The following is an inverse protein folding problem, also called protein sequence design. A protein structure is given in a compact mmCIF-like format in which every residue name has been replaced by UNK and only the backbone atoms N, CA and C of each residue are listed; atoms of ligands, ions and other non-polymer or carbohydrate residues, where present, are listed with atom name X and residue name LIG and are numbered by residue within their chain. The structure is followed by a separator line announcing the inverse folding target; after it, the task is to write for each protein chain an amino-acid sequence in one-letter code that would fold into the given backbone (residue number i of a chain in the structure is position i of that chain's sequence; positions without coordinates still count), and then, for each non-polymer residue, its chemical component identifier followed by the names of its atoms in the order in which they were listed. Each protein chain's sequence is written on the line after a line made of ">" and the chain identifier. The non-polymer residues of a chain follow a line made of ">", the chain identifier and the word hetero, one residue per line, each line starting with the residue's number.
data_IF_026369939181
#
_entry.id   IF_026369939181
#
_cell.length_a   1.000
_cell.length_b   1.000
_cell.length_c   1.000
_cell.angle_alpha   90.00
_cell.angle_beta   90.00
_cell.angle_gamma   90.00
#
_symmetry.space_group_name_H-M   'P 1'
#
loop_
_entity.id
_entity.type
_entity.pdbx_description
1 polymer ?
#
# COMPACT_ATOMS: atom_id res chain seq x y z
N UNK A 1 5.87 28.10 -6.56
CA UNK A 1 5.79 26.34 -7.12
C UNK A 1 6.79 25.41 -6.32
N UNK A 2 6.39 24.32 -5.79
CA UNK A 2 7.06 23.48 -4.83
C UNK A 2 7.29 22.28 -6.03
N UNK A 3 8.37 21.49 -6.07
CA UNK A 3 8.95 20.39 -6.21
C UNK A 3 9.34 19.24 -5.63
N UNK A 4 8.22 18.09 -5.49
CA UNK A 4 8.60 17.11 -4.50
C UNK A 4 9.99 15.85 -5.29
N UNK A 5 10.52 15.36 -3.93
CA UNK A 5 11.51 14.24 -4.82
C UNK A 5 11.58 13.24 -4.16
N UNK A 6 12.04 11.91 -4.15
CA UNK A 6 12.45 10.95 -3.31
C UNK A 6 14.30 10.73 -3.61
N UNK A 7 14.47 10.70 -2.45
CA UNK A 7 15.85 10.33 -2.19
C UNK A 7 16.74 8.80 -2.30
N UNK A 8 17.28 8.54 -3.11
CA UNK A 8 17.50 6.94 -3.46
C UNK A 8 18.79 7.03 -2.32
N UNK A 9 19.14 5.47 -1.95
CA UNK A 9 20.21 5.14 -1.12
C UNK A 9 21.84 6.06 -2.16
N UNK A 10 21.98 5.86 -3.43
CA UNK A 10 22.83 6.26 -3.66
C UNK A 10 23.06 8.24 -3.62
N UNK A 11 21.67 8.83 -3.53
CA UNK A 11 22.12 9.97 -2.95
C UNK A 11 21.11 10.88 -4.73
N UNK A 12 20.86 10.00 -5.49
CA UNK A 12 19.60 10.48 -6.41
C UNK A 12 18.61 10.83 -6.36
N UNK A 13 17.81 12.14 -6.75
CA UNK A 13 16.83 12.39 -6.70
C UNK A 13 16.01 12.01 -7.84
N UNK A 14 14.80 11.64 -7.35
CA UNK A 14 13.84 11.34 -8.42
C UNK A 14 13.03 11.96 -8.20
N UNK A 15 11.90 12.82 -9.46
CA UNK A 15 10.82 13.48 -9.22
C UNK A 15 9.43 13.21 -8.98
N UNK A 16 9.37 13.57 -8.37
CA UNK A 16 7.84 12.60 -7.97
C UNK A 16 6.61 13.58 -8.32
N UNK A 17 6.83 14.69 -7.64
CA UNK A 17 5.58 15.56 -7.80
C UNK A 17 6.01 17.22 -8.24
N UNK A 18 5.18 18.00 -9.05
CA UNK A 18 5.04 19.58 -8.77
C UNK A 18 3.85 19.67 -8.50
N UNK A 19 3.64 20.81 -7.67
CA UNK A 19 2.43 21.58 -7.42
C UNK A 19 2.09 22.42 -8.27
N UNK A 20 0.70 22.92 -8.24
CA UNK A 20 0.53 24.54 -9.10
C UNK A 20 1.60 25.85 -8.84
N UNK A 21 1.69 26.44 -9.33
CA UNK A 21 2.03 27.99 -8.75
C UNK A 21 1.14 28.57 -8.75
N UNK A 22 1.10 29.21 -7.30
CA UNK A 22 0.58 30.01 -6.46
C UNK A 22 0.87 31.38 -6.95
N UNK A 23 0.27 32.45 -7.62
CA UNK A 23 0.32 33.66 -7.94
C UNK A 23 0.34 34.55 -6.99
N UNK A 24 1.23 35.20 -6.70
CA UNK A 24 1.15 36.58 -6.20
C UNK A 24 1.24 36.41 -4.78
N UNK A 25 1.93 35.22 -4.08
CA UNK A 25 1.78 35.09 -2.63
C UNK A 25 2.93 34.84 -1.89
N UNK A 26 3.05 35.35 -0.60
CA UNK A 26 4.49 35.12 0.16
C UNK A 26 3.97 34.24 1.56
N UNK A 27 2.60 33.64 1.03
CA UNK A 27 2.58 32.07 2.25
C UNK A 27 1.31 31.76 1.21
N UNK A 28 2.01 30.69 0.19
CA UNK A 28 1.49 29.96 -1.05
C UNK A 28 0.55 28.92 0.12
N UNK A 29 -0.45 28.35 -0.73
CA UNK A 29 -1.47 27.30 -0.11
C UNK A 29 -1.83 26.56 -1.22
N UNK A 30 -0.84 25.24 -1.45
CA UNK A 30 -1.03 24.44 -2.51
C UNK A 30 -2.54 23.26 -2.45
N UNK A 31 -3.06 23.51 -3.20
CA UNK A 31 -4.44 22.75 -3.86
C UNK A 31 -3.74 21.24 -4.49
N UNK A 32 -3.15 21.08 -4.95
CA UNK A 32 -2.67 19.77 -5.22
C UNK A 32 -2.04 19.01 -4.36
N UNK A 33 -2.34 17.76 -4.43
CA UNK A 33 -1.82 16.63 -3.58
C UNK A 33 -1.48 15.66 -4.47
N UNK A 34 -0.22 14.78 -3.51
CA UNK A 34 0.63 14.23 -4.09
C UNK A 34 0.05 12.41 -3.48
N UNK A 35 -0.31 11.55 -4.09
CA UNK A 35 -0.38 10.13 -3.18
C UNK A 35 0.85 9.48 -3.29
N UNK A 36 1.27 9.05 -1.90
CA UNK A 36 2.60 7.79 -1.87
C UNK A 36 2.19 6.80 -1.25
N UNK A 37 3.03 5.82 -1.66
CA UNK A 37 3.15 4.26 -0.82
C UNK A 37 3.81 4.21 0.06
N UNK A 38 3.00 4.28 1.52
CA UNK A 38 4.23 4.21 2.66
C UNK A 38 4.69 2.80 2.74
N UNK A 39 6.04 2.21 3.20
CA UNK A 39 6.78 1.13 3.11
C UNK A 39 7.29 1.72 4.71
N UNK A 40 6.58 0.75 5.06
CA UNK A 40 7.39 0.58 6.25
C UNK A 40 8.76 0.25 6.77
N UNK A 41 9.02 -0.79 6.28
CA UNK A 41 10.69 -1.32 6.03
C UNK A 41 11.36 -0.26 5.97
N UNK A 42 11.37 0.40 5.03
CA UNK A 42 12.14 1.47 4.45
C UNK A 42 12.27 2.89 4.50
N UNK A 43 13.30 3.48 5.12
CA UNK A 43 13.72 4.64 5.33
C UNK A 43 13.35 5.70 3.84
N UNK A 44 12.35 6.27 3.75
CA UNK A 44 11.59 7.31 2.54
C UNK A 44 12.04 8.36 2.92
N UNK A 45 12.99 8.86 2.42
CA UNK A 45 13.23 10.28 2.40
C UNK A 45 13.05 11.38 1.26
N UNK A 46 12.13 12.24 1.77
CA UNK A 46 11.38 13.42 0.99
C UNK A 46 12.29 14.90 0.98
N UNK A 47 12.52 15.49 -0.69
CA UNK A 47 13.54 16.57 -0.63
C UNK A 47 12.02 17.33 -1.21
N UNK A 48 12.44 18.36 -0.45
CA UNK A 48 10.94 19.64 -1.69
C UNK A 48 11.98 21.25 -1.94
N UNK A 49 11.98 21.45 -2.87
CA UNK A 49 12.25 22.32 -3.76
C UNK A 49 11.24 23.31 -3.86
N UNK A 50 11.46 24.64 -3.47
CA UNK A 50 10.73 25.49 -4.02
C UNK A 50 11.07 26.72 -4.69
N UNK A 51 10.54 26.96 -5.58
CA UNK A 51 10.71 27.68 -6.59
C UNK A 51 10.06 29.06 -6.81
N UNK A 52 10.71 30.18 -6.88
CA UNK A 52 9.35 31.57 -7.67
C UNK A 52 9.67 31.56 -8.99
N UNK A 53 8.43 31.33 -9.57
CA UNK A 53 8.26 31.15 -10.91
C UNK A 53 7.80 32.34 -11.87
N UNK A 54 9.28 32.73 -12.75
CA UNK A 54 9.08 34.05 -13.42
C UNK A 54 7.41 34.18 -14.21
N UNK A 55 6.99 35.46 -13.84
CA UNK A 55 5.76 36.24 -14.52
C UNK A 55 5.81 35.36 -15.95
N UNK A 56 6.48 35.68 -16.72
CA UNK A 56 6.37 35.39 -18.25
C UNK A 56 5.97 34.12 -18.48
N UNK A 57 6.09 32.83 -17.47
CA UNK A 57 5.77 31.38 -17.66
C UNK A 57 4.25 31.29 -17.10
N UNK A 58 3.31 32.26 -16.22
CA UNK A 58 2.23 31.81 -15.54
C UNK A 58 1.57 31.42 -16.34
N UNK A 59 1.34 31.23 -18.01
CA UNK A 59 0.59 30.55 -18.53
C UNK A 59 1.57 29.26 -19.19
N UNK A 60 2.47 28.94 -19.10
CA UNK A 60 2.83 27.34 -19.63
C UNK A 60 2.89 25.99 -18.49
N UNK A 61 2.63 25.25 -18.98
CA UNK A 61 2.01 24.20 -18.09
C UNK A 61 3.11 23.60 -17.19
N UNK A 62 2.93 23.21 -16.23
CA UNK A 62 4.21 23.13 -15.02
C UNK A 62 5.23 22.37 -15.38
N UNK A 63 4.13 20.94 -16.21
CA UNK A 63 5.44 20.79 -16.50
C UNK A 63 6.39 20.84 -17.65
N UNK A 64 6.71 21.38 -18.50
CA UNK A 64 6.85 22.30 -19.62
C UNK A 64 8.02 23.68 -18.70
N UNK A 65 7.67 23.84 -17.52
CA UNK A 65 9.11 24.64 -16.60
C UNK A 65 10.18 24.00 -16.55
N UNK A 66 10.72 24.67 -17.34
CA UNK A 66 12.56 24.38 -16.91
C UNK A 66 13.30 24.76 -15.04
N UNK A 67 13.21 24.03 -14.38
CA UNK A 67 13.68 24.86 -12.98
C UNK A 67 14.68 25.68 -13.24
N UNK A 68 16.28 25.05 -13.78
CA UNK A 68 17.10 25.80 -14.27
C UNK A 68 16.93 27.38 -14.48
N UNK A 69 15.65 27.69 -15.27
CA UNK A 69 14.95 28.96 -15.44
C UNK A 69 14.30 29.75 -14.43
N UNK A 70 13.94 29.26 -13.55
CA UNK A 70 13.16 29.53 -12.46
C UNK A 70 14.25 30.34 -10.97
N UNK A 71 13.70 31.12 -10.02
CA UNK A 71 14.12 31.37 -9.04
C UNK A 71 14.19 30.42 -7.96
N UNK A 72 15.42 29.75 -7.26
CA UNK A 72 14.86 28.86 -6.32
C UNK A 72 15.18 29.73 -5.15
N UNK A 73 14.28 29.33 -4.04
CA UNK A 73 14.03 29.94 -2.69
C UNK A 73 14.74 29.01 -1.67
N UNK A 74 14.38 27.85 -1.73
CA UNK A 74 15.08 26.82 -0.97
C UNK A 74 14.83 25.29 -1.14
N UNK A 75 15.46 24.56 -0.55
CA UNK A 75 15.32 22.84 0.01
C UNK A 75 15.20 22.48 1.62
N UNK A 76 13.96 21.96 1.57
CA UNK A 76 13.80 21.33 2.96
C UNK A 76 14.09 19.30 2.56
N UNK A 77 14.20 19.00 3.69
CA UNK A 77 14.39 17.23 3.51
C UNK A 77 13.72 17.03 5.01
N UNK A 78 13.23 15.50 4.89
CA UNK A 78 12.64 15.03 5.59
C UNK A 78 12.28 13.60 5.67
N UNK A 79 12.34 12.84 6.50
CA UNK A 79 11.84 11.33 6.69
C UNK A 79 10.08 11.43 6.85
N UNK A 80 9.77 10.57 5.80
CA UNK A 80 8.10 10.58 5.53
C UNK A 80 7.53 9.89 6.90
N UNK A 81 8.45 9.38 7.86
CA UNK A 81 7.77 8.59 9.29
C UNK A 81 7.68 9.68 10.01
N UNK A 82 8.54 10.65 9.68
CA UNK A 82 8.60 12.22 10.98
C UNK A 82 7.50 13.09 10.57
N UNK A 83 6.98 12.09 9.42
CA UNK A 83 5.47 13.41 8.81
C UNK A 83 4.08 12.47 9.77
N UNK A 84 3.96 11.27 9.47
CA UNK A 84 3.06 10.90 9.51
C UNK A 84 2.97 9.64 11.26
N UNK A 85 4.34 10.49 12.06
CA UNK A 85 4.03 9.98 13.79
C UNK A 85 3.79 11.19 14.23
N UNK A 86 3.57 12.47 13.69
CA UNK A 86 3.01 13.57 14.43
C UNK A 86 1.53 13.42 14.67
N UNK A 87 1.01 14.26 16.11
CA UNK A 87 0.13 13.76 16.47
C UNK A 87 -0.70 14.66 15.34
N UNK A 88 -0.42 15.41 14.74
CA UNK A 88 -1.27 16.30 13.62
C UNK A 88 -1.26 15.98 12.19
N UNK A 89 -0.54 14.61 11.87
CA UNK A 89 0.38 14.86 10.58
C UNK A 89 0.86 15.31 10.05
N UNK A 90 1.17 16.91 10.86
CA UNK A 90 2.03 17.96 10.01
C UNK A 90 3.28 18.25 10.50
N UNK A 91 4.16 18.24 9.44
CA UNK A 91 5.87 18.83 9.96
C UNK A 91 6.17 20.05 9.08
N UNK A 92 6.66 20.81 10.33
CA UNK A 92 7.21 22.33 9.49
C UNK A 92 8.84 22.36 9.73
N UNK A 93 8.99 22.33 8.75
CA UNK A 93 10.58 22.29 7.78
C UNK A 93 10.57 23.60 7.88
N UNK A 94 12.27 24.44 8.15
CA UNK A 94 12.87 24.90 8.06
C UNK A 94 13.57 25.15 6.01
N UNK A 95 13.54 25.73 5.25
CA UNK A 95 14.20 26.03 4.28
C UNK A 95 15.16 26.03 4.18
N UNK A 96 16.28 25.85 3.56
CA UNK A 96 17.80 26.35 3.60
C UNK A 96 18.12 26.24 1.71
N UNK A 97 19.22 27.54 1.76
CA UNK A 97 19.55 27.26 0.48
C UNK A 97 21.41 27.41 1.16
N UNK A 98 22.11 26.91 0.17
CA UNK A 98 23.71 26.56 -0.24
C UNK A 98 24.19 28.45 -0.53
N UNK A 99 24.25 28.56 -0.09
CA UNK A 99 25.29 29.86 -0.50
C UNK A 99 26.39 29.36 -0.51
N UNK A 100 26.67 29.92 -2.19
CA UNK A 100 27.69 29.43 -2.79
C UNK A 100 28.97 30.35 -3.22
N UNK A 101 29.20 31.53 -2.28
CA UNK A 101 29.90 32.20 -2.29
C UNK A 101 30.68 32.95 -1.02
N UNK A 102 29.36 33.30 0.58
CA UNK A 102 29.75 33.96 1.49
C UNK A 102 29.78 33.09 3.32
N UNK A 103 29.13 31.87 2.81
CA UNK A 103 29.02 31.69 4.60
C UNK A 103 29.15 30.21 4.07
N UNK A 104 29.70 29.51 5.69
CA UNK A 104 29.64 28.25 6.23
C UNK A 104 28.20 27.62 6.47
N UNK A 105 27.72 28.52 6.85
CA UNK A 105 26.11 28.37 7.62
C UNK A 105 25.39 28.36 6.42
N UNK A 106 24.26 27.67 6.24
CA UNK A 106 23.17 27.47 5.48
C UNK A 106 22.04 28.65 6.18
N UNK A 107 21.18 29.31 4.76
CA UNK A 107 20.96 30.63 5.24
C UNK A 107 19.06 29.78 5.35
N UNK A 108 18.62 30.48 6.40
CA UNK A 108 17.15 30.11 6.43
C UNK A 108 16.29 31.06 5.47
N UNK A 109 15.30 30.62 4.84
CA UNK A 109 14.92 31.17 3.25
C UNK A 109 13.53 31.54 3.72
N UNK A 110 12.97 30.32 5.06
CA UNK A 110 11.38 30.71 4.79
C UNK A 110 11.21 28.94 5.75
N UNK A 111 9.86 29.00 5.79
CA UNK A 111 9.23 27.53 6.26
C UNK A 111 7.74 27.13 5.49
N UNK A 112 8.26 25.32 5.30
CA UNK A 112 8.01 24.72 4.73
C UNK A 112 6.57 23.74 5.74
N UNK A 113 5.23 24.19 5.86
CA UNK A 113 4.51 22.71 6.42
C UNK A 113 3.83 22.07 5.53
N UNK A 114 4.40 20.83 5.89
CA UNK A 114 3.93 19.65 5.26
C UNK A 114 2.51 18.79 5.96
N UNK A 115 1.72 18.09 5.32
CA UNK A 115 0.51 17.67 6.01
C UNK A 115 0.40 16.27 5.18
N UNK A 116 0.45 15.19 5.65
CA UNK A 116 -0.20 13.92 5.50
C UNK A 116 -1.53 13.42 6.02
N UNK A 117 -1.84 12.73 4.94
CA UNK A 117 -3.40 11.85 5.58
C UNK A 117 -3.05 10.44 4.89
N UNK A 118 -3.96 9.70 5.54
CA UNK A 118 -3.93 8.09 5.12
C UNK A 118 -4.79 8.35 3.96
N UNK A 119 -5.13 7.90 2.64
CA UNK A 119 -5.80 7.71 2.36
C UNK A 119 -7.57 6.94 2.75
N UNK A 120 -9.00 7.35 2.54
CA UNK A 120 -9.57 6.32 3.34
C UNK A 120 -10.16 4.90 2.88
N UNK A 121 -9.90 4.82 1.17
CA UNK A 121 -9.71 3.62 0.62
C UNK A 121 -8.86 2.21 1.44
N UNK A 122 -7.83 3.23 2.29
CA UNK A 122 -6.71 2.54 2.56
C UNK A 122 -7.20 1.42 4.20
N UNK A 123 -7.99 2.52 4.80
CA UNK A 123 -8.60 1.69 6.31
C UNK A 123 -10.00 1.13 5.61
N UNK A 124 -10.58 1.03 4.86
CA UNK A 124 -11.81 0.35 4.12
C UNK A 124 -11.91 -1.30 4.72
N UNK A 125 -12.53 -2.16 5.30
CA UNK A 125 -12.74 -3.29 5.20
C UNK A 125 -13.88 -4.16 4.95
N UNK A 126 -14.17 -4.96 4.45
CA UNK A 126 -15.53 -5.45 4.08
C UNK A 126 -15.42 -6.53 3.78
N UNK A 127 -16.80 -7.25 5.26
CA UNK A 127 -17.23 -8.19 5.83
C UNK A 127 -18.15 -8.75 4.69
N UNK A 128 -18.06 -9.91 4.42
CA UNK A 128 -19.17 -10.75 3.54
C UNK A 128 -19.08 -11.91 4.51
N UNK A 129 -21.04 -12.24 3.99
CA UNK A 129 -20.85 -13.65 4.13
C UNK A 129 -21.74 -14.36 3.03
N UNK A 130 -21.19 -15.64 2.26
CA UNK A 130 -21.49 -16.09 1.02
C UNK A 130 -23.06 -17.20 1.51
N UNK A 131 -23.43 -17.64 0.36
CA UNK A 131 -23.88 -19.06 0.66
C UNK A 131 -24.47 -19.66 -0.66
N UNK A 132 -24.58 -20.60 -0.87
CA UNK A 132 -24.73 -21.09 -2.38
C UNK A 132 -26.32 -21.84 -2.50
N UNK A 133 -26.62 -21.75 -2.96
CA UNK A 133 -27.97 -22.92 -3.60
C UNK A 133 -27.94 -23.89 -4.73
N UNK A 134 -28.42 -24.72 -4.86
CA UNK A 134 -28.56 -26.23 -5.72
C UNK A 134 -27.14 -26.43 -5.91
N UNK A 135 -26.29 -26.13 -5.26
CA UNK A 135 -24.87 -26.95 -6.39
C UNK A 135 -24.75 -27.94 -6.68
N UNK A 136 -24.37 -28.32 -8.03
CA UNK A 136 -24.79 -29.02 -8.57
C UNK A 136 -23.19 -29.19 -8.83
N UNK A 137 -23.21 -30.67 -8.75
CA UNK A 137 -21.72 -31.59 -8.73
C UNK A 137 -22.07 -32.86 -9.65
N UNK A 138 -21.11 -33.10 -10.33
CA UNK A 138 -21.21 -34.28 -11.37
C UNK A 138 -21.17 -35.78 -10.90
N UNK A 139 -20.62 -35.98 -9.66
CA UNK A 139 -20.91 -37.22 -9.23
C UNK A 139 -22.04 -37.65 -8.13
N UNK A 140 -23.23 -37.47 -8.33
CA UNK A 140 -24.57 -38.21 -7.31
C UNK A 140 -24.32 -38.57 -6.28
N UNK A 141 -23.24 -39.19 -6.06
CA UNK A 141 -22.95 -40.18 -5.15
C UNK A 141 -21.25 -39.84 -4.44
N UNK A 142 -21.09 -38.68 -4.69
CA UNK A 142 -19.64 -37.89 -4.22
C UNK A 142 -19.99 -37.64 -3.14
N UNK A 143 -19.35 -37.05 -1.97
CA UNK A 143 -19.21 -36.07 -0.93
C UNK A 143 -19.21 -34.74 -1.26
N UNK A 144 -20.14 -33.96 -1.19
CA UNK A 144 -19.83 -32.61 -1.61
C UNK A 144 -20.15 -31.15 -0.12
N UNK A 145 -18.21 -31.37 -0.33
CA UNK A 145 -17.78 -30.64 0.68
C UNK A 145 -17.41 -29.12 0.03
N UNK A 146 -18.50 -28.40 0.20
CA UNK A 146 -17.73 -27.00 -0.92
C UNK A 146 -16.80 -26.23 -0.07
N UNK A 147 -16.42 -24.98 -0.55
CA UNK A 147 -15.69 -23.97 0.01
C UNK A 147 -15.32 -23.13 -1.25
N UNK A 148 -15.47 -21.71 -0.64
CA UNK A 148 -15.00 -20.70 -1.44
C UNK A 148 -13.59 -20.57 -1.86
N UNK A 149 -13.08 -19.65 -3.08
CA UNK A 149 -12.03 -18.92 -3.16
C UNK A 149 -11.91 -18.42 -3.74
N UNK A 150 -11.41 -16.94 -3.37
CA UNK A 150 -11.63 -15.67 -3.60
C UNK A 150 -10.13 -15.32 -4.26
N UNK A 151 -10.19 -14.90 -5.28
CA UNK A 151 -8.86 -14.78 -5.81
C UNK A 151 -8.86 -12.91 -6.75
N UNK A 152 -7.95 -12.26 -6.26
CA UNK A 152 -7.99 -11.05 -7.51
C UNK A 152 -7.25 -11.57 -8.63
N UNK A 153 -7.72 -10.70 -9.86
CA UNK A 153 -6.64 -10.60 -10.81
C UNK A 153 -6.15 -9.33 -10.60
N UNK A 154 -4.62 -9.61 -11.12
CA UNK A 154 -3.55 -8.42 -11.92
C UNK A 154 -3.35 -8.21 -12.94
N UNK A 155 -2.79 -7.07 -13.17
CA UNK A 155 -1.72 -7.19 -14.58
C UNK A 155 -1.15 -7.96 -14.95
N UNK A 156 -1.61 -8.26 -16.62
CA UNK A 156 -1.19 -10.19 -16.92
C UNK A 156 -2.03 -10.66 -16.51
N UNK A 157 -3.50 -10.64 -16.06
CA UNK A 157 -4.23 -11.74 -16.30
C UNK A 157 -4.56 -13.16 -14.93
N UNK A 158 -3.02 -12.89 -13.86
CA UNK A 158 -2.81 -14.21 -13.14
C UNK A 158 -3.79 -13.69 -12.14
N UNK A 159 -3.90 -14.97 -11.44
CA UNK A 159 -5.50 -15.18 -10.53
C UNK A 159 -4.47 -15.37 -8.81
N UNK A 160 -4.79 -14.09 -8.19
CA UNK A 160 -3.75 -14.65 -6.66
C UNK A 160 -4.74 -14.74 -5.79
N UNK A 161 -4.83 -15.62 -5.46
CA UNK A 161 -5.94 -15.83 -3.87
C UNK A 161 -5.59 -14.76 -2.62
N UNK A 162 -6.82 -14.44 -2.27
CA UNK A 162 -7.03 -13.12 -1.19
C UNK A 162 -7.44 -13.88 -0.12
N UNK A 163 -8.77 -14.81 0.03
CA UNK A 163 -9.56 -15.42 1.03
C UNK A 163 -10.03 -16.79 0.55
N UNK A 164 -10.46 -17.39 1.66
CA UNK A 164 -10.95 -18.75 1.08
C UNK A 164 -11.73 -19.50 2.82
N UNK A 165 -12.82 -18.96 2.40
CA UNK A 165 -13.85 -20.06 3.35
C UNK A 165 -13.74 -21.44 3.84
N UNK A 166 -14.36 -21.43 5.06
CA UNK A 166 -14.06 -22.97 5.77
C UNK A 166 -14.51 -23.90 5.06
N UNK A 167 -14.55 -25.14 4.98
CA UNK A 167 -15.11 -26.42 4.24
C UNK A 167 -16.16 -26.60 5.29
N UNK A 168 -17.82 -26.42 4.03
CA UNK A 168 -19.31 -27.13 4.61
C UNK A 168 -18.97 -28.58 3.95
N UNK A 169 -19.45 -30.02 5.47
CA UNK A 169 -19.39 -31.20 4.82
C UNK A 169 -20.55 -32.05 4.30
N UNK A 170 -20.95 -32.23 3.01
CA UNK A 170 -22.07 -32.79 2.61
C UNK A 170 -23.47 -31.74 2.52
N UNK A 171 -23.21 -30.69 2.12
CA UNK A 171 -24.13 -29.67 2.15
C UNK A 171 -24.41 -28.93 0.27
N UNK A 172 -25.47 -28.94 -0.08
CA UNK A 172 -25.58 -28.31 -1.76
C UNK A 172 -26.43 -26.74 -1.38
N UNK A 173 -26.47 -26.48 -0.17
CA UNK A 173 -26.83 -25.29 -0.01
C UNK A 173 -26.30 -24.28 1.04
N UNK A 174 -24.27 -24.40 0.63
CA UNK A 174 -23.78 -24.00 2.14
C UNK A 174 -23.81 -22.53 2.67
N UNK A 175 -23.97 -22.21 4.21
CA UNK A 175 -23.73 -20.83 4.26
C UNK A 175 -22.67 -20.87 5.07
N UNK A 176 -21.35 -19.86 4.32
CA UNK A 176 -20.28 -19.87 5.48
C UNK A 176 -19.90 -18.85 6.34
N UNK A 177 -19.26 -18.87 7.46
CA UNK A 177 -18.62 -17.69 7.83
C UNK A 177 -18.09 -16.76 7.40
N UNK A 178 -18.48 -15.35 7.73
CA UNK A 178 -17.83 -14.29 6.83
C UNK A 178 -16.55 -14.17 6.84
N UNK A 179 -16.18 -13.47 5.83
CA UNK A 179 -14.95 -13.00 5.09
C UNK A 179 -14.65 -11.86 5.42
N UNK A 180 -13.15 -11.32 5.37
CA UNK A 180 -12.82 -10.04 5.72
C UNK A 180 -11.94 -9.61 4.59
N UNK A 181 -11.79 -8.47 3.68
CA UNK A 181 -11.11 -8.00 3.11
C UNK A 181 -10.78 -6.94 2.66
N UNK A 182 -10.03 -6.49 2.87
CA UNK A 182 -9.46 -5.08 2.69
C UNK A 182 -9.57 -4.54 1.20
N UNK A 183 -9.85 -2.97 0.87
CA UNK A 183 -10.11 -2.33 -0.51
C UNK A 183 -8.26 -2.83 -0.66
N UNK A 184 -7.00 -2.06 -0.18
CA UNK A 184 -6.18 -2.84 -0.63
C UNK A 184 -5.86 -4.03 -1.17
N UNK A 185 -5.89 -5.13 -0.52
CA UNK A 185 -6.34 -6.35 -1.01
C UNK A 185 -6.30 -6.68 -2.51
N UNK A 186 -7.74 -6.08 -2.64
CA UNK A 186 -8.49 -6.46 -3.65
C UNK A 186 -8.36 -5.03 -4.80
N UNK A 187 -7.61 -4.14 -4.64
CA UNK A 187 -6.68 -3.36 -5.53
C UNK A 187 -7.98 -1.67 -5.64
N UNK A 188 -9.27 -2.16 -5.83
CA UNK A 188 -10.51 -0.82 -6.10
C UNK A 188 -12.02 -1.53 -5.38
N UNK A 189 -12.89 -1.06 -5.17
CA UNK A 189 -14.44 -1.57 -5.82
C UNK A 189 -14.69 -2.42 -6.86
N UNK A 190 -14.13 -1.64 -7.95
CA UNK A 190 -14.89 -2.09 -9.11
C UNK A 190 -13.91 -3.06 -9.48
N UNK A 191 -12.36 -3.13 -8.93
CA UNK A 191 -11.69 -4.45 -9.63
C UNK A 191 -12.69 -5.67 -9.31
N UNK A 192 -12.06 -6.62 -10.25
CA UNK A 192 -12.78 -7.81 -10.42
C UNK A 192 -12.46 -9.01 -10.02
N UNK A 193 -13.33 -9.44 -8.83
CA UNK A 193 -12.88 -11.02 -8.32
C UNK A 193 -12.89 -12.45 -9.08
N UNK A 194 -12.17 -12.83 -8.81
CA UNK A 194 -13.00 -14.33 -9.10
C UNK A 194 -13.26 -14.91 -8.14
N UNK A 195 -14.53 -15.50 -7.81
CA UNK A 195 -15.09 -16.52 -6.72
C UNK A 195 -15.09 -17.95 -6.99
N UNK A 196 -14.67 -18.72 -6.81
CA UNK A 196 -14.55 -19.72 -7.15
C UNK A 196 -14.84 -21.21 -6.19
N UNK A 197 -16.02 -21.77 -6.37
CA UNK A 197 -16.75 -23.07 -5.39
C UNK A 197 -15.84 -24.14 -5.25
N UNK A 198 -15.50 -24.96 -4.86
CA UNK A 198 -14.63 -26.33 -4.82
C UNK A 198 -15.31 -27.01 -3.92
N UNK A 199 -15.35 -28.52 -4.88
CA UNK A 199 -15.30 -29.62 -3.63
C UNK A 199 -14.34 -30.07 -3.02
N UNK A 200 -13.91 -30.17 -1.57
CA UNK A 200 -13.08 -30.45 -1.00
C UNK A 200 -12.66 -32.30 -1.31
N UNK A 201 -11.49 -32.42 -1.64
CA UNK A 201 -10.69 -33.52 -1.81
C UNK A 201 -10.17 -33.60 -0.48
N UNK A 202 -9.42 -34.72 -0.12
CA UNK A 202 -8.42 -35.22 0.90
C UNK A 202 -6.95 -35.51 0.41
N UNK A 203 -7.04 -35.61 -0.99
CA UNK A 203 -5.96 -35.78 -1.71
C UNK A 203 -5.57 -34.58 -2.14
N UNK A 204 -5.70 -33.49 -1.97
CA UNK A 204 -5.48 -31.27 -2.52
C UNK A 204 -5.70 -31.22 -3.79
N UNK A 205 -6.29 -32.34 -4.45
CA UNK A 205 -7.19 -31.97 -5.86
C UNK A 205 -8.29 -31.55 -5.66
N UNK A 206 -8.44 -30.30 -5.36
CA UNK A 206 -10.22 -29.45 -5.03
C UNK A 206 -10.79 -29.84 -6.58
N UNK A 207 -12.20 -30.19 -6.89
CA UNK A 207 -12.88 -30.16 -8.21
C UNK A 207 -13.69 -28.57 -8.05
N UNK A 208 -13.67 -27.79 -9.39
CA UNK A 208 -14.55 -26.84 -9.43
C UNK A 208 -15.60 -26.95 -9.94
N UNK A 209 -16.55 -26.89 -8.81
CA UNK A 209 -18.20 -26.75 -9.17
C UNK A 209 -18.43 -25.74 -9.87
N UNK A 210 -18.35 -24.52 -9.38
CA UNK A 210 -18.50 -23.08 -10.56
C UNK A 210 -17.96 -21.77 -10.05
N UNK A 211 -18.08 -20.99 -10.70
CA UNK A 211 -17.45 -19.63 -10.18
C UNK A 211 -18.30 -18.18 -10.97
N UNK A 212 -18.05 -17.23 -10.33
CA UNK A 212 -18.39 -16.03 -10.73
C UNK A 212 -17.09 -14.90 -10.58
N UNK A 213 -17.22 -14.04 -11.75
CA UNK A 213 -16.46 -13.00 -11.74
C UNK A 213 -17.04 -11.83 -11.47
N UNK A 214 -17.02 -11.27 -10.12
CA UNK A 214 -18.10 -9.76 -10.01
C UNK A 214 -17.04 -9.09 -9.08
N UNK A 215 -16.91 -7.16 -9.11
CA UNK A 215 -16.25 -7.00 -8.76
C UNK A 215 -17.04 -6.56 -7.12
N UNK A 216 -16.68 -5.67 -6.00
CA UNK A 216 -17.19 -5.97 -4.58
C UNK A 216 -18.34 -4.87 -4.92
N UNK A 217 -18.32 -3.77 -6.10
CA UNK A 217 -19.57 -3.08 -6.26
C UNK A 217 -20.90 -3.65 -6.67
N UNK A 218 -20.40 -4.96 -7.79
CA UNK A 218 -21.38 -6.07 -8.04
C UNK A 218 -22.13 -7.00 -6.52
N UNK A 219 -21.22 -7.08 -5.96
CA UNK A 219 -21.69 -8.44 -4.72
C UNK A 219 -22.50 -7.68 -3.57
N UNK A 220 -21.93 -6.33 -3.70
CA UNK A 220 -22.64 -5.38 -2.42
C UNK A 220 -24.25 -4.94 -3.46
N UNK A 221 -24.00 -4.88 -4.35
CA UNK A 221 -25.56 -4.75 -5.57
C UNK A 221 -26.33 -6.16 -5.33
N UNK A 222 -26.05 -7.39 -5.23
CA UNK A 222 -26.55 -8.53 -5.05
C UNK A 222 -26.88 -8.50 -3.90
N UNK A 223 -26.26 -8.58 -2.58
CA UNK A 223 -26.47 -8.28 -1.16
C UNK A 223 -27.80 -7.18 -1.53
N UNK A 224 -28.08 -6.26 -1.94
CA UNK A 224 -29.24 -5.15 -1.40
C UNK A 224 -30.16 -5.70 -2.57
N UNK A 225 -30.46 -6.37 -3.39
CA UNK A 225 -31.26 -7.06 -3.99
C UNK A 225 -31.81 -8.73 -3.80
N UNK A 226 -31.01 -8.89 -2.86
CA UNK A 226 -31.16 -9.96 -2.85
C UNK A 226 -31.27 -11.42 -3.61
N UNK A 227 -30.73 -10.80 -4.32
CA UNK A 227 -31.19 -12.12 -5.94
C UNK A 227 -29.76 -12.90 -6.02
N UNK A 228 -29.56 -14.10 -5.95
CA UNK A 228 -28.24 -14.92 -6.60
C UNK A 228 -28.68 -14.90 -8.06
N UNK A 229 -26.67 -14.88 -8.03
CA UNK A 229 -25.78 -15.11 -9.00
C UNK A 229 -25.51 -16.25 -9.68
N UNK A 230 -25.72 -16.59 -10.95
CA UNK A 230 -25.48 -18.12 -11.23
C UNK A 230 -24.05 -18.22 -11.43
N UNK A 231 -23.37 -19.73 -10.74
CA UNK A 231 -21.91 -20.05 -10.79
C UNK A 231 -22.28 -20.49 -12.63
N UNK A 232 -21.01 -20.25 -12.91
CA UNK A 232 -20.33 -20.81 -14.39
C UNK A 232 -19.41 -21.48 -14.49
N UNK A 233 -18.89 -22.18 -15.23
CA UNK A 233 -18.12 -23.66 -15.79
C UNK A 233 -17.43 -23.12 -16.87
N UNK A 234 -16.20 -23.63 -17.13
CA UNK A 234 -15.64 -23.10 -18.60
C UNK A 234 -16.08 -24.20 -19.35
N UNK A 235 -16.39 -23.93 -20.61
CA UNK A 235 -16.92 -25.16 -21.62
C UNK A 235 -15.95 -25.86 -22.07
N UNK A 236 -16.25 -27.25 -22.13
CA UNK A 236 -14.65 -28.09 -22.45
C UNK A 236 -14.84 -28.35 -23.95
N UNK A 237 -15.70 -27.67 -24.93
CA UNK A 237 -15.38 -28.17 -25.85
C UNK A 237 -16.38 -27.53 -27.37
N UNK A 238 -15.67 -26.22 -27.88
CA UNK A 238 -16.24 -25.32 -29.05
C UNK A 238 -15.33 -23.68 -28.76
N UNK A 239 -15.17 -23.62 -30.39
CA UNK A 239 -14.02 -22.25 -30.78
C UNK A 239 -14.51 -21.14 -30.12
N UNK A 240 -15.61 -20.80 -29.68
CA UNK A 240 -16.01 -20.14 -28.90
C UNK A 240 -16.07 -19.93 -27.03
N UNK A 241 -15.59 -19.49 -26.41
CA UNK A 241 -14.97 -19.12 -25.29
C UNK A 241 -16.38 -19.02 -24.34
N UNK A 242 -17.28 -19.35 -24.53
CA UNK A 242 -18.70 -19.17 -23.76
C UNK A 242 -18.35 -20.08 -22.44
N UNK A 243 -19.24 -19.64 -21.56
CA UNK A 243 -19.23 -20.28 -20.03
C UNK A 243 -20.45 -21.21 -20.01
N UNK A 244 -20.60 -22.15 -19.33
CA UNK A 244 -21.45 -22.31 -19.25
C UNK A 244 -22.04 -22.26 -17.88
N UNK A 245 -23.48 -21.31 -18.11
CA UNK A 245 -24.06 -21.23 -16.88
C UNK A 245 -25.16 -22.38 -16.10
N UNK A 246 -25.26 -22.37 -15.24
CA UNK A 246 -25.58 -24.02 -13.97
C UNK A 246 -26.91 -22.93 -13.30
N UNK A 247 -27.33 -23.96 -13.09
CA UNK A 247 -28.29 -23.40 -11.75
C UNK A 247 -27.80 -23.40 -10.63
N UNK A 248 -27.12 -23.45 -10.06
CA UNK A 248 -26.20 -23.65 -8.66
C UNK A 248 -25.92 -21.39 -8.84
N UNK A 249 -26.32 -21.22 -7.67
CA UNK A 249 -26.23 -19.68 -7.63
C UNK A 249 -25.41 -19.37 -6.60
N UNK A 250 -24.82 -18.35 -6.43
CA UNK A 250 -23.77 -17.78 -5.58
C UNK A 250 -24.88 -16.67 -4.63
N UNK A 251 -25.04 -16.07 -3.66
CA UNK A 251 -26.03 -14.90 -2.85
C UNK A 251 -24.89 -14.57 -1.71
N UNK A 252 -24.86 -13.12 -1.85
CA UNK A 252 -23.82 -12.52 -0.07
C UNK A 252 -25.48 -12.00 0.57
N UNK A 253 -25.24 -13.01 1.69
CA UNK A 253 -25.93 -12.28 2.99
C UNK A 253 -25.61 -11.43 3.66
N UNK A 254 -24.69 -11.31 3.86
CA UNK A 254 -23.88 -9.98 4.73
C UNK A 254 -22.98 -9.23 3.53
N UNK A 255 -23.25 -7.75 3.74
CA UNK A 255 -21.99 -7.21 3.11
C UNK A 255 -21.43 -6.24 4.07
N UNK A 256 -20.93 -5.67 5.01
CA UNK A 256 -20.71 -4.45 5.51
C UNK A 256 -19.14 -4.30 5.33
N UNK A 257 -19.29 -2.75 4.42
CA UNK A 257 -18.21 -2.27 4.88
C UNK A 257 -17.62 -1.31 6.29
N UNK A 258 -16.60 -0.86 6.50
CA UNK A 258 -16.13 -0.65 8.10
C UNK A 258 -14.62 0.22 7.26
N UNK A 259 -14.74 1.12 8.90
CA UNK A 259 -13.21 1.54 8.65
C UNK A 259 -12.58 0.61 9.98
N UNK A 260 -11.59 0.55 9.39
CA UNK A 260 -10.79 -0.73 10.57
C UNK A 260 -9.47 0.57 11.19
N UNK A 261 -9.17 0.46 12.36
CA UNK A 261 -8.20 1.41 13.12
C UNK A 261 -6.13 0.36 11.89
N UNK A 262 -6.05 1.20 11.30
CA UNK A 262 -4.50 1.24 10.52
C UNK A 262 -3.02 1.48 11.67
N UNK A 263 -2.39 0.82 11.24
CA UNK A 263 -1.11 0.89 11.91
C UNK A 263 -0.99 2.17 11.95
N UNK A 264 -1.06 2.92 10.85
CA UNK A 264 -1.05 4.80 10.64
C UNK A 264 -1.74 5.79 11.85
N UNK A 265 -2.89 4.67 12.38
CA UNK A 265 -3.98 5.21 13.46
C UNK A 265 -3.71 5.22 14.33
N UNK A 266 -2.38 3.91 14.93
CA UNK A 266 -1.70 3.90 16.02
C UNK A 266 -0.45 4.92 16.46
N UNK A 267 0.43 4.87 15.65
CA UNK A 267 1.67 5.60 15.88
C UNK A 267 0.93 7.23 15.78
N UNK A 268 -0.53 7.93 14.82
CA UNK A 268 -0.84 9.10 15.19
C UNK A 268 -1.31 9.04 16.39
N UNK A 269 -1.97 8.48 17.29
CA UNK A 269 -2.38 8.17 18.38
C UNK A 269 -0.96 7.81 19.53
N UNK A 270 0.36 8.14 19.05
CA UNK A 270 0.92 7.74 19.78
C UNK A 270 1.59 6.84 20.53
N UNK A 271 1.57 5.99 19.77
CA UNK A 271 2.16 4.52 19.74
C UNK A 271 3.45 4.41 19.22
N UNK A 272 4.45 3.79 20.17
CA UNK A 272 5.72 4.06 19.71
C UNK A 272 6.73 2.55 19.37
N UNK A 273 7.22 2.31 18.77
CA UNK A 273 8.12 1.49 18.88
C UNK A 273 9.61 1.06 19.01
N UNK A 274 9.57 0.05 20.22
CA UNK A 274 10.74 0.04 20.73
C UNK A 274 11.65 -0.74 20.64
N UNK A 275 13.01 -0.20 20.12
CA UNK A 275 13.82 -1.24 19.10
C UNK A 275 15.07 -2.03 20.48
N UNK A 276 14.83 -3.57 20.51
CA UNK A 276 15.81 -4.35 21.40
C UNK A 276 16.60 -5.00 20.61
N UNK A 277 18.12 -4.70 20.75
CA UNK A 277 19.00 -5.85 20.20
C UNK A 277 19.53 -6.94 21.19
N UNK A 278 19.21 -7.99 21.29
CA UNK A 278 20.36 -9.15 21.62
C UNK A 278 21.44 -9.46 20.74
N UNK A 279 22.11 -9.55 21.63
CA UNK A 279 23.32 -9.97 20.89
C UNK A 279 24.16 -11.19 21.32
N UNK A 280 24.78 -12.09 20.22
CA UNK A 280 24.92 -13.61 20.65
C UNK A 280 26.25 -13.58 20.85
N UNK A 281 26.67 -13.55 21.91
CA UNK A 281 28.45 -13.90 22.77
C UNK A 281 28.85 -15.13 23.15
N UNK A 282 27.57 -16.25 22.49
CA UNK A 282 28.40 -17.81 22.99
C UNK A 282 29.02 -18.36 21.86
N UNK A 283 30.44 -18.83 22.37
CA UNK A 283 31.06 -19.71 21.72
C UNK A 283 31.51 -19.70 20.37
N UNK A 284 31.95 -19.09 19.96
CA UNK A 284 32.95 -18.71 19.08
C UNK A 284 34.06 -17.55 18.62
N UNK A 285 33.62 -16.46 19.47
CA UNK A 285 34.32 -15.22 19.13
C UNK A 285 35.66 -14.82 20.13
N UNK A 286 36.37 -15.09 19.63
CA UNK A 286 38.61 -15.03 19.73
C UNK A 286 38.16 -13.53 19.52
N UNK A 287 38.92 -13.00 20.55
CA UNK A 287 39.45 -11.37 20.44
C UNK A 287 39.58 -10.86 19.38
N UNK A 288 39.02 -9.74 18.97
CA UNK A 288 39.12 -9.25 17.63
C UNK A 288 40.91 -8.80 17.42
N UNK A 289 41.63 -9.55 17.23
CA UNK A 289 42.91 -9.31 16.98
C UNK A 289 44.15 -9.82 15.92
N UNK A 290 43.47 -10.70 15.22
CA UNK A 290 44.11 -11.64 13.79
C UNK A 290 43.22 -12.20 12.92
N UNK A 291 42.13 -11.94 11.83
CA UNK A 291 41.43 -11.48 10.65
C UNK A 291 40.36 -11.39 10.07
N UNK A 292 40.37 -11.13 8.95
CA UNK A 292 39.29 -10.88 7.98
C UNK A 292 37.75 -11.23 7.99
N UNK A 293 38.35 -12.39 8.63
CA UNK A 293 36.91 -13.69 9.10
C UNK A 293 36.44 -13.74 9.82
N UNK A 294 36.38 -12.98 11.16
CA UNK A 294 35.75 -12.80 12.28
C UNK A 294 34.32 -12.08 11.86
N UNK A 295 32.94 -12.48 12.33
CA UNK A 295 32.21 -11.99 12.82
C UNK A 295 32.11 -10.76 13.25
N UNK A 296 32.67 -10.17 14.15
CA UNK A 296 33.25 -9.30 14.92
C UNK A 296 34.39 -8.53 14.50
N UNK A 297 35.05 -8.21 13.26
CA UNK A 297 35.95 -7.97 12.75
C UNK A 297 35.44 -6.23 12.76
N UNK A 298 36.41 -5.16 13.65
CA UNK A 298 36.29 -3.54 13.66
C UNK A 298 36.82 -3.38 12.26
N UNK A 299 36.52 -2.73 11.30
CA UNK A 299 37.74 -1.45 10.52
C UNK A 299 37.82 -0.65 12.07
N UNK A 300 39.36 -0.37 11.95
CA UNK A 300 40.45 0.49 13.06
C UNK A 300 40.02 1.42 11.75
N UNK A 301 38.97 2.61 12.23
CA UNK A 301 38.78 3.67 12.27
C UNK A 301 39.37 4.65 13.39
N UNK A 302 40.82 4.85 12.57
CA UNK A 302 41.88 6.64 12.97
C UNK A 302 40.33 7.21 14.03
N UNK A 303 40.79 7.49 15.18
CA UNK A 303 40.10 8.16 16.19
C UNK A 303 41.15 9.08 16.46
N UNK A 304 40.40 10.31 15.93
CA UNK A 304 41.71 11.46 16.18
C UNK A 304 40.93 11.86 17.36
N UNK A 305 42.29 12.21 18.14
CA UNK A 305 41.42 12.14 19.69
C UNK A 305 41.28 13.89 19.69
N UNK A 306 40.10 14.28 20.33
CA UNK A 306 39.94 15.45 20.36
C UNK A 306 38.83 15.65 21.79
N UNK A 307 39.24 15.87 23.15
CA UNK A 307 38.53 16.01 24.57
C UNK A 307 37.71 16.71 24.85
N UNK A 308 37.63 15.85 25.79
CA UNK A 308 36.08 16.12 26.48
C UNK A 308 35.30 17.63 26.67
N UNK A 309 33.97 17.76 26.62
CA UNK A 309 33.54 19.03 27.05
C UNK A 309 32.20 18.67 28.44
N UNK A 310 32.12 19.04 29.66
CA UNK A 310 31.32 18.79 30.39
C UNK A 310 30.15 20.20 29.74
N UNK A 311 29.04 19.62 29.27
CA UNK A 311 27.69 20.66 29.86
C UNK A 311 26.67 19.92 29.97
#
# INVERSE_FOLDING_TARGET
>A
MMVLYAKGKNGALEELHRTEVVLNSSSPAWITKHTLIYHFEVVQVLVFRLYDVDTQFHNVDIKMLELDEQQFLGEATCVLSQIITQRDQSLTIDLYTEDSLRSTLPKNCGKLMVHAEECVSSKTAIEMAFRCSDLEYKDLFARNDPFLLISKVVEGGVQIPICKTEVIRNDLNPMWKSVFVNIQQVGSKESTLIIECYNFNSNGKHDLIGKVERSLAELENIHNNGKGENLCLPSSGGQNHDNKVLKSQLFVDKFIESVQYTFLDYLAGGFELNFMVAVDFTGAVQYPQTSCTDLWYKYKYQVMETDTIIL
#
